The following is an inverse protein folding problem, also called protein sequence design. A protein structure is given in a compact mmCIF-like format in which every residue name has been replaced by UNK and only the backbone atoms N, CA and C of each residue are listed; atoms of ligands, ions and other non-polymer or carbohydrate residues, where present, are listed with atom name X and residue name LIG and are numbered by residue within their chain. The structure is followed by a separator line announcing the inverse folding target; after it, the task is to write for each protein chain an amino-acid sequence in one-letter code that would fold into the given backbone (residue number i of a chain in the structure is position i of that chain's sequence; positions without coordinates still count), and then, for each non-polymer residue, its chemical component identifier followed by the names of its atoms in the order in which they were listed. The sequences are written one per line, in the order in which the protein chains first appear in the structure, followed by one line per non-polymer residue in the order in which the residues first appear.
data_IF_479585636891
#
_entry.id   IF_479585636891
#
_cell.length_a   1.000
_cell.length_b   1.000
_cell.length_c   1.000
_cell.angle_alpha   90.00
_cell.angle_beta   90.00
_cell.angle_gamma   90.00
#
_symmetry.space_group_name_H-M   'P 1'
#
loop_
_entity.id
_entity.type
_entity.pdbx_description
1 polymer ?
#
# COMPACT_ATOMS: atom_id res chain seq x y z
N UNK A 1 -4.52 -5.27 -7.07
CA UNK A 1 -3.74 -6.24 -5.81
C UNK A 1 -2.71 -5.78 -5.41
N UNK A 2 -1.63 -6.42 -4.43
CA UNK A 2 -0.50 -6.12 -4.76
C UNK A 2 0.63 -6.52 -5.44
N UNK A 3 -0.09 -7.42 -6.46
CA UNK A 3 0.49 -8.31 -7.90
C UNK A 3 0.42 -6.79 -8.56
N UNK A 4 -1.15 -6.88 -9.16
CA UNK A 4 -1.14 -5.67 -10.16
C UNK A 4 -0.89 -4.59 -9.98
N UNK A 5 -0.76 -3.99 -8.56
CA UNK A 5 -0.46 -2.75 -8.08
C UNK A 5 1.28 -2.63 -8.58
N UNK A 6 2.57 -3.26 -7.62
CA UNK A 6 3.45 -3.57 -7.50
C UNK A 6 4.01 -4.37 -8.79
N UNK A 7 4.11 -5.97 -7.99
CA UNK A 7 4.70 -7.06 -8.74
C UNK A 7 4.49 -6.50 -10.26
N UNK A 8 3.35 -6.57 -11.15
CA UNK A 8 3.27 -5.83 -12.61
C UNK A 8 2.71 -4.48 -13.31
N UNK A 9 2.63 -3.68 -12.32
CA UNK A 9 2.31 -2.53 -12.96
C UNK A 9 3.05 -1.59 -13.75
N UNK A 10 4.31 -1.95 -13.35
CA UNK A 10 5.42 -2.15 -14.70
C UNK A 10 6.62 -2.54 -15.10
N UNK A 11 7.26 -2.90 -16.04
CA UNK A 11 8.41 -3.64 -16.13
C UNK A 11 10.04 -3.32 -15.19
N UNK A 12 10.45 -4.28 -14.33
CA UNK A 12 11.62 -4.72 -13.32
C UNK A 12 12.54 -4.69 -13.99
N UNK A 13 13.69 -4.16 -14.36
CA UNK A 13 15.05 -5.27 -14.75
C UNK A 13 15.67 -6.52 -14.14
N UNK A 14 15.45 -6.35 -12.82
CA UNK A 14 15.42 -6.85 -11.68
C UNK A 14 14.74 -7.03 -10.23
N UNK A 15 14.61 -8.56 -9.61
CA UNK A 15 13.85 -8.66 -8.39
C UNK A 15 14.73 -7.59 -7.62
N UNK A 16 15.55 -6.61 -7.63
CA UNK A 16 16.45 -5.72 -6.58
C UNK A 16 15.72 -4.23 -7.16
N UNK A 17 15.75 -4.27 -8.27
CA UNK A 17 15.08 -3.29 -8.46
C UNK A 17 13.47 -3.07 -7.97
N UNK A 18 12.94 -4.10 -8.41
CA UNK A 18 11.22 -4.23 -7.43
C UNK A 18 11.05 -4.30 -6.08
N UNK A 19 12.44 -5.01 -5.15
CA UNK A 19 12.14 -4.93 -3.89
C UNK A 19 12.76 -3.41 -3.31
N UNK A 20 13.56 -2.66 -4.00
CA UNK A 20 13.74 -1.43 -3.66
C UNK A 20 12.81 -0.42 -4.25
N UNK A 21 11.77 -0.94 -4.49
CA UNK A 21 10.64 0.07 -5.06
C UNK A 21 9.55 -0.67 -4.36
N UNK A 22 9.38 -1.59 -3.33
CA UNK A 22 8.44 -1.60 -2.35
C UNK A 22 7.98 -1.44 -1.20
N UNK A 23 8.85 -0.38 -0.37
CA UNK A 23 8.58 0.16 0.72
C UNK A 23 7.84 1.68 0.45
N UNK A 24 8.36 2.16 -1.10
CA UNK A 24 7.26 3.24 -1.57
C UNK A 24 6.30 3.11 -1.63
N UNK A 25 5.84 1.98 -2.64
CA UNK A 25 4.74 1.60 -2.84
C UNK A 25 3.63 0.73 -1.83
N UNK A 26 4.33 0.36 -1.01
CA UNK A 26 3.59 0.10 0.58
C UNK A 26 3.01 1.58 1.16
N UNK A 27 3.41 2.56 1.03
CA UNK A 27 3.55 3.52 2.01
C UNK A 27 2.09 4.43 0.96
N UNK A 28 2.33 4.30 -0.64
CA UNK A 28 1.20 4.87 -1.45
C UNK A 28 0.31 3.80 -0.90
N UNK A 29 0.15 2.38 -0.66
CA UNK A 29 -1.12 1.31 -1.25
C UNK A 29 -1.60 1.83 0.65
N UNK A 30 -1.39 1.78 1.51
CA UNK A 30 -1.73 1.83 2.76
C UNK A 30 -2.01 3.29 3.37
N UNK A 31 -1.37 4.14 2.35
CA UNK A 31 -1.70 5.70 3.16
C UNK A 31 -2.89 6.46 1.95
N UNK A 32 -2.60 5.92 0.70
CA UNK A 32 -2.91 6.99 -0.06
C UNK A 32 -3.87 6.35 -1.30
N UNK A 33 -3.59 5.01 -1.62
CA UNK A 33 -4.48 4.88 -2.69
C UNK A 33 -6.18 4.13 -1.99
N UNK A 34 -7.41 4.18 -3.33
CA UNK A 34 -8.22 4.72 -2.92
C UNK A 34 -8.76 2.91 -2.95
N UNK A 35 -9.80 1.93 -2.23
CA UNK A 35 -9.81 1.05 -1.53
C UNK A 35 -11.07 0.89 -1.89
N UNK A 36 -12.29 0.35 -2.95
CA UNK A 36 -13.49 0.58 -3.39
C UNK A 36 -14.42 -0.15 -1.86
N UNK A 37 -13.59 -1.59 -1.35
CA UNK A 37 -14.29 -2.10 -0.61
C UNK A 37 -14.61 -1.30 0.84
N UNK A 38 -14.05 -0.52 0.62
CA UNK A 38 -13.81 0.22 2.58
C UNK A 38 -13.90 1.76 1.70
N UNK A 39 -15.30 2.24 1.08
CA UNK A 39 -15.73 3.65 0.63
C UNK A 39 -14.87 4.55 -0.42
N UNK A 40 -13.90 3.98 -0.81
CA UNK A 40 -12.49 4.56 -1.23
C UNK A 40 -11.94 5.35 -0.42
N UNK A 41 -11.70 4.73 0.67
CA UNK A 41 -10.47 5.29 1.41
C UNK A 41 -9.31 4.30 1.47
N UNK A 42 -8.50 4.75 1.71
CA UNK A 42 -7.10 4.04 2.24
C UNK A 42 -7.03 3.53 3.62
N UNK A 43 -6.27 2.21 3.15
CA UNK A 43 -6.35 1.23 4.46
C UNK A 43 -5.88 1.68 5.55
N UNK A 44 -5.39 2.31 6.07
CA UNK A 44 -4.90 3.88 7.01
C UNK A 44 -6.02 3.92 7.85
N UNK A 45 -7.39 4.47 7.45
CA UNK A 45 -8.71 4.73 7.88
C UNK A 45 -9.05 3.87 8.59
N UNK A 46 -9.12 2.67 8.45
CA UNK A 46 -9.88 1.56 9.46
C UNK A 46 -8.67 1.09 10.46
N UNK A 47 -7.55 1.45 10.79
CA UNK A 47 -6.98 1.59 11.90
C UNK A 47 -7.15 2.07 13.37
N UNK A 48 -8.23 1.71 14.13
CA UNK A 48 -8.60 2.25 14.97
C UNK A 48 -7.72 1.92 16.11
N UNK A 49 -6.80 1.05 16.13
CA UNK A 49 -6.46 0.45 18.07
C UNK A 49 -4.59 0.58 17.08
N UNK A 50 -4.08 2.03 17.15
CA UNK A 50 -2.73 1.91 16.87
C UNK A 50 -2.11 2.36 18.70
N UNK A 51 -0.79 1.61 19.01
CA UNK A 51 -0.63 1.95 20.35
C UNK A 51 -0.13 3.32 20.43
N UNK A 52 -0.90 3.82 21.37
CA UNK A 52 -1.38 5.51 21.78
C UNK A 52 -2.51 6.29 21.11
N UNK A 53 -3.05 5.62 20.40
CA UNK A 53 -4.46 5.92 19.97
C UNK A 53 -5.36 5.09 20.19
N UNK A 54 -5.69 5.59 22.12
CA UNK A 54 -7.01 5.43 22.62
C UNK A 54 -7.14 6.68 23.14
N UNK A 55 -8.59 7.35 23.26
CA UNK A 55 -8.93 8.19 23.93
C UNK A 55 -9.76 7.98 25.25
#
# INVERSE_FOLDING_TARGET
TLADGWAYARLYESTRQRNDALPGWMHFYNHHRAHSAIGGQPPVTRLTNLPGHHT
#
